data_IF_817530106739
#
_entry.id   IF_817530106739
#
_cell.length_a   1.000
_cell.length_b   1.000
_cell.length_c   1.000
_cell.angle_alpha   90.00
_cell.angle_beta   90.00
_cell.angle_gamma   90.00
#
_symmetry.space_group_name_H-M   'P 1'
#
loop_
_entity.id
_entity.type
_entity.pdbx_description
1 polymer ?
#
# COMPACT_ATOMS: atom_id res chain seq x y z
N UNK A 1 62.99 35.15 -85.75
CA UNK A 1 64.34 35.32 -84.70
C UNK A 1 63.27 36.16 -83.72
N UNK A 2 63.75 35.72 -82.33
CA UNK A 2 64.16 36.36 -81.00
C UNK A 2 63.05 37.45 -80.94
N UNK A 3 62.43 37.59 -79.88
CA UNK A 3 62.45 38.99 -78.34
C UNK A 3 61.21 39.18 -77.70
N UNK A 4 60.46 38.05 -76.74
CA UNK A 4 60.78 38.37 -75.38
C UNK A 4 60.52 39.61 -74.45
N UNK A 5 59.37 39.66 -73.95
CA UNK A 5 58.73 40.10 -72.46
C UNK A 5 57.42 39.97 -72.37
N UNK A 6 56.61 39.20 -70.98
CA UNK A 6 57.35 39.34 -69.56
C UNK A 6 56.33 40.30 -69.11
N UNK A 7 55.31 39.46 -68.11
CA UNK A 7 54.52 39.98 -66.84
C UNK A 7 53.41 38.96 -66.27
N UNK A 8 53.53 38.49 -65.27
CA UNK A 8 52.85 37.91 -64.31
C UNK A 8 51.41 38.06 -64.19
N UNK A 9 50.93 37.02 -63.26
CA UNK A 9 49.71 37.19 -62.64
C UNK A 9 48.35 36.20 -63.14
N UNK A 10 47.84 35.45 -62.46
CA UNK A 10 47.33 35.00 -60.74
C UNK A 10 46.75 33.90 -60.87
N UNK A 11 47.00 32.88 -59.83
CA UNK A 11 46.23 32.10 -59.02
C UNK A 11 44.93 31.15 -59.66
N UNK A 12 44.31 30.32 -59.93
CA UNK A 12 43.33 29.94 -59.60
C UNK A 12 42.68 28.26 -60.48
N UNK A 13 42.95 27.04 -59.79
CA UNK A 13 42.54 25.77 -60.04
C UNK A 13 42.32 24.79 -61.13
N UNK A 14 43.02 24.06 -60.46
CA UNK A 14 42.74 22.42 -61.08
C UNK A 14 42.21 21.60 -60.11
N UNK A 15 41.70 20.32 -60.14
CA UNK A 15 40.40 19.85 -61.29
C UNK A 15 39.39 19.19 -59.81
N UNK A 16 38.60 19.18 -60.52
CA UNK A 16 37.21 18.34 -59.62
C UNK A 16 37.25 17.30 -59.99
N UNK A 17 37.54 16.50 -59.26
CA UNK A 17 37.38 14.95 -58.90
C UNK A 17 36.15 14.23 -59.05
N UNK A 18 35.77 13.46 -59.12
CA UNK A 18 34.70 12.17 -59.39
C UNK A 18 34.77 11.86 -57.63
N UNK A 19 33.61 11.98 -57.19
CA UNK A 19 33.37 11.15 -56.33
C UNK A 19 31.81 10.83 -55.98
N UNK A 20 31.50 9.63 -56.11
CA UNK A 20 30.37 8.94 -55.87
C UNK A 20 29.78 9.27 -54.49
N UNK A 21 28.43 8.42 -54.52
CA UNK A 21 27.54 9.33 -53.47
C UNK A 21 27.62 8.61 -52.15
N UNK A 22 27.43 8.76 -51.44
CA UNK A 22 26.17 8.10 -50.06
C UNK A 22 24.97 8.63 -49.97
N UNK A 23 24.09 7.69 -50.31
CA UNK A 23 22.63 7.47 -49.78
C UNK A 23 22.55 7.96 -48.44
N UNK A 24 21.75 8.09 -48.09
CA UNK A 24 21.10 8.80 -46.45
C UNK A 24 20.31 7.53 -46.27
N UNK A 25 20.16 6.75 -46.06
CA UNK A 25 19.61 6.25 -44.95
C UNK A 25 20.08 5.78 -43.61
N UNK A 26 19.77 5.79 -42.72
CA UNK A 26 18.20 5.19 -42.33
C UNK A 26 17.39 6.03 -41.06
N UNK A 27 16.34 6.76 -41.48
CA UNK A 27 14.98 6.54 -40.13
C UNK A 27 14.37 5.73 -39.73
N UNK A 28 14.48 4.59 -39.91
CA UNK A 28 14.01 3.57 -39.42
C UNK A 28 14.17 2.56 -38.46
N UNK A 29 15.87 2.72 -38.06
CA UNK A 29 16.53 2.85 -36.63
C UNK A 29 15.66 3.11 -35.47
N UNK A 30 15.71 4.31 -35.28
CA UNK A 30 15.24 4.99 -33.94
C UNK A 30 13.82 4.52 -34.06
N UNK A 31 12.86 4.91 -35.08
CA UNK A 31 11.46 4.15 -35.05
C UNK A 31 11.38 2.67 -34.55
N UNK A 32 11.93 1.85 -35.03
CA UNK A 32 11.92 0.46 -34.17
C UNK A 32 12.43 0.44 -32.66
N UNK A 33 13.79 1.69 -32.56
CA UNK A 33 13.68 0.96 -31.08
C UNK A 33 13.00 2.46 -30.03
N UNK A 34 12.35 3.36 -30.50
CA UNK A 34 11.25 3.53 -29.75
C UNK A 34 10.23 3.07 -29.79
N UNK A 35 9.60 2.20 -30.61
CA UNK A 35 8.46 1.60 -30.64
C UNK A 35 9.16 0.08 -29.36
N UNK A 36 10.19 -0.48 -29.20
CA UNK A 36 10.94 -1.11 -28.39
C UNK A 36 10.46 -0.53 -26.98
N UNK A 37 10.84 0.57 -27.03
CA UNK A 37 10.64 0.86 -25.78
C UNK A 37 9.33 0.96 -24.96
N UNK A 38 8.15 1.59 -25.90
CA UNK A 38 6.57 2.03 -25.50
C UNK A 38 6.16 0.21 -25.23
N UNK A 39 6.49 -0.48 -26.37
CA UNK A 39 6.36 -1.90 -25.81
C UNK A 39 6.69 -2.63 -24.41
N UNK A 40 8.25 -2.15 -23.95
CA UNK A 40 8.61 -2.17 -22.80
C UNK A 40 8.28 -1.75 -21.61
N UNK A 41 7.69 -0.18 -22.00
CA UNK A 41 7.13 0.49 -20.98
C UNK A 41 5.49 0.15 -20.38
N UNK A 42 5.04 -0.65 -21.24
CA UNK A 42 3.61 -0.87 -21.71
C UNK A 42 3.49 -2.46 -20.79
N UNK A 43 4.21 -3.47 -21.17
CA UNK A 43 4.75 -4.39 -20.63
C UNK A 43 4.78 -4.39 -18.78
N UNK A 44 5.81 -3.54 -18.49
CA UNK A 44 6.18 -2.77 -17.29
C UNK A 44 5.03 -2.14 -16.54
N UNK A 45 4.38 -1.42 -17.21
CA UNK A 45 2.83 -1.27 -16.72
C UNK A 45 1.75 -2.29 -16.53
N UNK A 46 1.88 -3.18 -17.09
CA UNK A 46 0.92 -4.12 -16.60
C UNK A 46 1.24 -4.76 -15.83
N UNK A 47 2.91 -5.47 -15.72
CA UNK A 47 3.25 -6.11 -14.39
C UNK A 47 3.04 -5.42 -13.75
N UNK A 48 2.94 -4.00 -13.00
CA UNK A 48 2.72 -3.05 -12.07
C UNK A 48 0.77 -3.13 -11.74
N UNK A 49 0.29 -3.11 -12.97
CA UNK A 49 -1.43 -3.48 -12.45
C UNK A 49 -1.05 -4.76 -12.16
N UNK A 50 -0.84 -5.86 -12.41
CA UNK A 50 -1.14 -7.27 -12.12
C UNK A 50 -0.62 -7.76 -10.57
N UNK A 51 0.06 -6.79 -10.32
CA UNK A 51 0.44 -7.18 -8.74
C UNK A 51 0.23 -6.13 -7.65
N UNK A 52 -0.12 -5.04 -8.32
CA UNK A 52 -1.32 -4.19 -7.73
C UNK A 52 -2.64 -4.91 -7.33
N UNK A 53 -3.47 -5.61 -8.32
CA UNK A 53 -4.71 -6.50 -8.40
C UNK A 53 -4.72 -7.48 -7.20
N UNK A 54 -3.16 -8.64 -7.53
CA UNK A 54 -2.70 -9.53 -6.84
C UNK A 54 -3.00 -9.08 -5.32
N UNK A 55 -2.17 -7.87 -4.72
CA UNK A 55 -2.31 -7.55 -3.12
C UNK A 55 -3.85 -7.34 -3.05
N UNK A 56 -4.34 -6.76 -3.90
CA UNK A 56 -5.80 -5.58 -3.41
C UNK A 56 -6.57 -6.98 -3.62
N UNK A 57 -6.53 -8.39 -4.36
CA UNK A 57 -7.35 -9.26 -4.30
C UNK A 57 -6.88 -10.16 -2.96
N UNK A 58 -6.03 -10.49 -3.08
CA UNK A 58 -5.00 -11.45 -1.70
C UNK A 58 -5.87 -10.96 -0.42
N UNK A 59 -5.81 -9.18 0.01
CA UNK A 59 -6.37 -8.33 1.13
C UNK A 59 -8.67 -8.95 0.96
N UNK A 60 -8.55 -8.73 -0.10
CA UNK A 60 -9.92 -9.13 -0.30
C UNK A 60 -10.44 -10.16 0.44
N UNK A 61 -9.76 -10.92 0.38
CA UNK A 61 -10.49 -12.72 1.38
C UNK A 61 -10.53 -12.51 2.31
N UNK A 62 -9.76 -11.68 3.87
CA UNK A 62 -9.73 -11.38 5.07
C UNK A 62 -10.80 -10.35 4.92
N UNK A 63 -10.99 -9.32 4.60
CA UNK A 63 -11.80 -7.90 4.58
C UNK A 63 -13.34 -8.73 3.94
N UNK A 64 -13.59 -9.65 3.04
CA UNK A 64 -14.68 -9.92 2.96
C UNK A 64 -15.32 -11.28 3.64
N UNK A 65 -14.36 -11.40 4.70
CA UNK A 65 -14.75 -12.91 5.40
C UNK A 65 -15.06 -12.10 6.64
N UNK A 66 -14.55 -11.09 7.00
CA UNK A 66 -14.62 -10.11 8.40
C UNK A 66 -16.03 -9.64 8.19
N UNK A 67 -16.58 -8.72 6.88
CA UNK A 67 -17.94 -8.36 6.34
C UNK A 67 -18.95 -9.03 6.67
N UNK A 68 -18.93 -10.71 6.14
CA UNK A 68 -19.62 -11.83 6.34
C UNK A 68 -20.08 -12.31 7.78
N UNK A 69 -18.41 -12.06 8.33
CA UNK A 69 -18.56 -12.43 10.36
C UNK A 69 -19.66 -11.41 10.44
N UNK A 70 -19.94 -10.04 10.54
CA UNK A 70 -19.96 -9.16 11.18
C UNK A 70 -21.77 -9.38 10.77
N UNK A 71 -22.12 -9.74 10.16
CA UNK A 71 -23.78 -9.70 9.56
C UNK A 71 -24.06 -10.94 11.21
N UNK A 72 -23.01 -11.54 11.93
CA UNK A 72 -23.58 -12.22 13.01
C UNK A 72 -23.09 -11.48 14.31
N UNK A 73 -22.99 -10.50 14.56
CA UNK A 73 -22.40 -9.78 15.70
C UNK A 73 -24.47 -10.29 16.71
N UNK A 74 -24.11 -10.13 17.29
CA UNK A 74 -25.00 -10.52 18.89
C UNK A 74 -25.64 -12.19 18.46
N UNK A 75 -25.06 -12.90 17.83
CA UNK A 75 -25.10 -14.40 17.67
C UNK A 75 -24.37 -15.44 18.41
N UNK A 76 -24.61 -16.38 18.36
CA UNK A 76 -23.17 -17.57 18.69
C UNK A 76 -22.30 -17.71 17.54
N UNK A 77 -21.39 -17.64 17.75
CA UNK A 77 -20.09 -18.52 16.86
C UNK A 77 -20.75 -19.58 16.19
N UNK A 78 -20.49 -20.40 16.78
CA UNK A 78 -20.98 -21.88 16.01
C UNK A 78 -21.90 -21.97 14.87
N UNK A 79 -23.00 -20.77 15.38
CA UNK A 79 -23.94 -20.22 14.45
C UNK A 79 -23.48 -19.61 13.05
N UNK A 80 -22.68 -18.90 13.09
CA UNK A 80 -21.80 -17.95 12.23
C UNK A 80 -21.10 -18.97 11.18
N UNK A 81 -20.29 -20.15 11.89
CA UNK A 81 -19.72 -20.99 11.31
C UNK A 81 -20.18 -21.99 10.77
N UNK A 82 -21.34 -22.43 11.52
CA UNK A 82 -22.15 -23.60 10.61
C UNK A 82 -22.68 -22.77 9.06
N UNK A 83 -23.70 -21.38 9.18
CA UNK A 83 -24.13 -20.58 8.35
C UNK A 83 -22.75 -20.50 7.03
N UNK A 84 -21.72 -19.75 7.31
CA UNK A 84 -20.48 -18.94 6.48
C UNK A 84 -19.74 -20.90 6.37
N UNK A 85 -20.03 -22.05 6.51
CA UNK A 85 -18.92 -23.13 6.33
C UNK A 85 -17.59 -22.76 6.41
N UNK A 86 -17.11 -22.03 7.53
CA UNK A 86 -15.87 -21.79 8.13
C UNK A 86 -15.77 -22.00 9.24
N UNK A 87 -14.31 -22.43 9.41
CA UNK A 87 -13.83 -22.88 11.16
C UNK A 87 -12.94 -21.74 11.26
N UNK A 88 -13.53 -21.10 12.55
CA UNK A 88 -12.29 -20.55 13.19
C UNK A 88 -11.31 -20.79 14.26
N UNK A 89 -10.43 -20.87 14.34
CA UNK A 89 -9.25 -21.25 15.37
C UNK A 89 -9.26 -20.65 17.12
N UNK A 90 -8.63 -21.04 18.10
CA UNK A 90 -8.63 -20.43 19.05
C UNK A 90 -7.75 -20.05 19.16
N UNK A 91 -6.51 -20.13 18.18
CA UNK A 91 -5.28 -19.91 18.20
C UNK A 91 -4.31 -19.19 16.92
N UNK A 92 -3.84 -18.51 16.60
CA UNK A 92 -3.00 -17.91 15.65
C UNK A 92 -2.15 -19.16 15.64
N UNK A 93 -1.94 -19.20 14.29
CA UNK A 93 -0.16 -19.76 13.98
C UNK A 93 0.86 -18.67 13.88
N UNK A 94 0.45 -17.32 14.31
CA UNK A 94 2.18 -16.77 14.27
C UNK A 94 1.61 -16.31 15.55
N UNK A 95 2.73 -16.73 16.51
CA UNK A 95 2.93 -16.28 17.74
C UNK A 95 2.79 -15.23 18.44
N UNK A 96 3.55 -14.28 17.70
CA UNK A 96 3.38 -12.13 17.84
C UNK A 96 1.63 -11.94 18.02
N UNK A 97 0.63 -12.88 17.24
CA UNK A 97 -0.88 -12.60 17.27
C UNK A 97 -1.01 -12.93 18.28
N UNK A 98 -1.00 -14.19 19.21
CA UNK A 98 -1.31 -14.78 20.26
C UNK A 98 -0.89 -13.50 21.30
N UNK A 99 0.04 -13.09 21.32
CA UNK A 99 0.83 -12.39 22.24
C UNK A 99 0.14 -10.51 22.41
N UNK A 100 -0.06 -10.04 21.30
CA UNK A 100 -0.22 -8.60 20.91
C UNK A 100 -1.77 -8.13 21.04
N UNK A 101 -2.45 -9.31 20.80
CA UNK A 101 -3.83 -9.18 20.36
C UNK A 101 -4.95 -9.85 21.18
N UNK A 102 -6.04 -9.42 21.71
CA UNK A 102 -6.95 -9.89 22.73
C UNK A 102 -8.33 -10.64 21.01
N UNK A 103 -8.46 -11.73 21.77
CA UNK A 103 -9.71 -12.57 20.83
C UNK A 103 -9.94 -13.82 21.27
N UNK A 104 -11.26 -14.32 20.88
CA UNK A 104 -11.56 -15.36 21.50
C UNK A 104 -11.13 -16.67 20.04
N UNK A 105 -11.87 -15.89 19.05
CA UNK A 105 -11.39 -16.71 17.86
C UNK A 105 -10.29 -16.01 16.90
N UNK A 106 -9.99 -16.30 15.72
CA UNK A 106 -9.06 -16.10 14.70
C UNK A 106 -9.36 -16.95 13.28
N UNK A 107 -9.73 -16.12 12.44
CA UNK A 107 -9.02 -16.64 11.25
C UNK A 107 -8.03 -16.09 10.39
N UNK A 108 -7.27 -16.31 9.78
CA UNK A 108 -5.54 -15.57 9.41
C UNK A 108 -5.27 -15.92 8.22
N UNK A 109 -4.51 -15.08 6.98
CA UNK A 109 -3.88 -15.79 6.29
C UNK A 109 -2.62 -16.72 6.37
N UNK A 110 -2.79 -17.93 5.43
CA UNK A 110 -1.44 -18.79 4.86
C UNK A 110 -0.19 -17.86 4.76
N UNK A 111 -0.32 -17.08 3.97
CA UNK A 111 0.86 -16.26 3.45
C UNK A 111 1.30 -15.68 4.69
N UNK A 112 2.77 -14.68 4.79
CA UNK A 112 3.30 -14.21 5.99
C UNK A 112 3.48 -12.49 5.44
N UNK A 113 3.36 -11.29 5.87
CA UNK A 113 4.74 -10.51 5.68
C UNK A 113 6.08 -10.50 7.09
N UNK A 114 6.72 -9.82 6.84
CA UNK A 114 8.06 -9.32 7.78
C UNK A 114 7.39 -7.93 7.87
N UNK A 115 7.39 -7.52 9.35
CA UNK A 115 7.02 -6.36 9.75
C UNK A 115 8.10 -5.76 11.21
N UNK A 116 9.26 -5.10 10.80
CA UNK A 116 10.38 -5.18 12.19
C UNK A 116 11.30 -6.19 12.12
N UNK A 117 11.66 -6.90 11.48
CA UNK A 117 11.84 -8.59 11.46
C UNK A 117 10.95 -9.76 12.18
N UNK A 118 9.60 -9.12 12.54
CA UNK A 118 8.65 -9.97 12.70
C UNK A 118 8.08 -10.67 11.81
N UNK A 119 7.49 -11.70 11.82
CA UNK A 119 6.72 -12.46 11.16
C UNK A 119 5.00 -12.41 11.05
N UNK A 120 4.57 -11.62 10.43
CA UNK A 120 2.59 -11.52 10.41
C UNK A 120 2.08 -12.83 9.71
N UNK A 121 1.08 -12.64 9.96
CA UNK A 121 0.33 -13.42 8.96
C UNK A 121 0.09 -12.04 8.00
N UNK A 122 -0.43 -12.50 6.34
CA UNK A 122 -0.94 -10.84 5.26
C UNK A 122 -2.06 -10.38 6.27
N UNK A 123 -3.03 -10.92 6.65
CA UNK A 123 -4.39 -10.53 7.42
C UNK A 123 -4.68 -11.56 8.70
N UNK A 124 -5.61 -10.64 9.32
CA UNK A 124 -6.13 -11.23 10.68
C UNK A 124 -7.74 -11.17 10.53
N UNK A 125 -8.44 -12.18 10.86
CA UNK A 125 -9.85 -11.70 11.16
C UNK A 125 -10.16 -12.15 12.33
N UNK A 126 -9.93 -11.44 13.86
CA UNK A 126 -10.61 -12.00 14.76
C UNK A 126 -11.88 -11.60 15.53
N UNK A 127 -12.39 -12.72 16.17
CA UNK A 127 -13.83 -12.57 17.23
C UNK A 127 -13.67 -12.24 18.35
N UNK A 128 -14.00 -11.53 19.08
CA UNK A 128 -14.27 -11.40 20.48
C UNK A 128 -16.03 -11.67 21.13
N UNK A 129 -16.15 -12.15 21.95
CA UNK A 129 -17.70 -12.81 22.28
C UNK A 129 -17.81 -11.74 23.54
N UNK A 130 -19.02 -11.30 23.71
CA UNK A 130 -19.57 -11.66 24.85
C UNK A 130 -19.35 -12.58 26.02
N UNK A 131 -19.28 -11.95 27.39
CA UNK A 131 -19.62 -12.98 28.44
C UNK A 131 -20.62 -14.23 28.61
N UNK A 132 -21.83 -13.93 27.24
CA UNK A 132 -22.99 -14.47 27.01
C UNK A 132 -22.52 -15.29 25.76
N UNK A 133 -21.93 -15.47 25.13
CA UNK A 133 -21.09 -16.10 24.21
C UNK A 133 -21.18 -15.94 22.89
N UNK A 134 -21.87 -14.75 22.82
CA UNK A 134 -22.34 -13.58 21.36
C UNK A 134 -21.40 -12.88 20.97
N UNK A 135 -20.94 -13.29 19.75
CA UNK A 135 -20.38 -12.52 18.72
C UNK A 135 -20.13 -11.09 19.44
N UNK A 136 -19.46 -10.12 20.06
CA UNK A 136 -19.16 -8.67 20.34
C UNK A 136 -18.69 -7.49 19.21
N UNK A 137 -17.58 -8.19 18.64
CA UNK A 137 -16.95 -7.27 17.66
C UNK A 137 -15.83 -8.69 16.72
N UNK A 138 -15.92 -8.00 15.18
CA UNK A 138 -15.55 -9.04 14.33
C UNK A 138 -13.95 -7.80 13.93
N UNK A 139 -12.55 -7.85 13.86
CA UNK A 139 -11.78 -7.40 13.61
C UNK A 139 -10.76 -7.52 12.14
N UNK A 140 -11.26 -6.97 11.48
CA UNK A 140 -9.96 -7.30 10.27
C UNK A 140 -8.81 -6.61 10.31
N UNK A 141 -7.26 -7.06 10.49
CA UNK A 141 -6.35 -6.30 10.63
C UNK A 141 -5.21 -6.46 9.09
N UNK A 142 -4.92 -5.37 8.30
CA UNK A 142 -4.40 -5.49 7.25
C UNK A 142 -2.53 -5.98 7.59
N UNK A 143 -2.03 -6.83 7.78
CA UNK A 143 -0.50 -6.57 7.81
C UNK A 143 0.33 -5.89 6.63
N UNK A 144 -0.04 -6.06 5.15
CA UNK A 144 0.21 -5.90 4.13
C UNK A 144 0.75 -4.47 3.68
N UNK A 145 -0.57 -3.64 5.13
CA UNK A 145 -0.04 -2.21 5.20
C UNK A 145 0.68 -1.33 5.28
N UNK A 146 1.72 -2.28 6.01
CA UNK A 146 2.75 -1.76 7.23
C UNK A 146 4.00 -2.20 5.89
N UNK A 147 3.91 -2.70 5.06
CA UNK A 147 5.18 -3.01 4.33
C UNK A 147 6.39 -3.60 4.94
N UNK A 148 7.24 -2.70 5.18
CA UNK A 148 8.52 -3.38 5.47
C UNK A 148 8.84 -2.54 7.34
N UNK A 149 7.99 -1.86 8.17
CA UNK A 149 8.09 -1.32 9.34
C UNK A 149 6.77 -0.28 9.53
N UNK A 150 6.55 -0.45 10.59
CA UNK A 150 5.11 -0.23 11.14
C UNK A 150 4.36 0.83 11.29
N UNK A 151 4.79 2.21 10.55
CA UNK A 151 4.90 3.49 9.78
C UNK A 151 3.69 3.16 9.28
N UNK A 152 3.35 2.34 8.47
CA UNK A 152 2.10 2.41 7.63
C UNK A 152 2.51 2.91 6.09
N UNK A 153 1.40 3.64 5.35
CA UNK A 153 1.47 4.30 4.25
C UNK A 153 1.62 5.33 4.12
N UNK A 154 2.81 6.01 2.95
CA UNK A 154 3.13 7.31 2.96
C UNK A 154 2.35 8.47 2.18
N UNK A 155 1.68 9.11 2.77
CA UNK A 155 0.93 10.32 2.38
C UNK A 155 1.83 11.28 1.95
N UNK A 156 1.50 12.36 1.16
CA UNK A 156 2.46 13.94 0.79
C UNK A 156 1.55 14.88 2.05
N UNK A 157 0.63 14.82 2.66
CA UNK A 157 0.33 15.53 3.54
C UNK A 157 -0.86 14.64 4.78
N UNK A 158 -0.63 15.48 5.95
CA UNK A 158 -2.39 15.16 6.69
C UNK A 158 -3.72 15.10 6.43
N UNK A 159 -4.18 14.20 6.02
CA UNK A 159 -5.98 14.67 5.39
C UNK A 159 -6.45 15.43 6.28
N UNK A 160 -7.25 16.63 5.95
CA UNK A 160 -7.99 17.47 6.28
C UNK A 160 -9.33 17.12 6.63
N UNK A 161 -9.85 16.07 8.10
CA UNK A 161 -10.93 15.37 8.34
C UNK A 161 -12.25 16.43 8.88
N UNK A 162 -11.92 17.74 9.08
CA UNK A 162 -12.25 19.11 9.68
C UNK A 162 -13.62 19.69 9.12
N UNK A 163 -13.11 19.33 6.80
CA UNK A 163 -14.30 19.47 6.45
C UNK A 163 -15.65 18.76 6.21
N UNK A 164 -15.29 17.58 7.20
CA UNK A 164 -16.27 16.84 6.87
C UNK A 164 -17.62 16.81 8.31
N UNK A 165 -19.00 16.81 8.02
CA UNK A 165 -19.84 16.66 9.39
C UNK A 165 -19.83 15.36 9.63
N UNK A 166 -21.00 14.95 10.48
CA UNK A 166 -21.62 14.16 11.36
C UNK A 166 -22.67 13.66 9.96
N UNK A 167 -23.22 12.70 9.80
CA UNK A 167 -23.68 12.17 9.02
C UNK A 167 -23.30 11.96 7.06
N UNK A 168 -22.07 12.61 7.38
CA UNK A 168 -21.46 12.32 5.61
C UNK A 168 -21.16 10.92 5.86
N UNK A 169 -21.76 10.73 3.98
CA UNK A 169 -21.34 9.23 3.79
C UNK A 169 -19.81 8.59 4.10
N UNK A 170 -19.93 7.63 4.68
CA UNK A 170 -18.10 7.18 5.42
C UNK A 170 -17.22 7.39 3.87
N UNK A 171 -17.62 6.34 2.91
CA UNK A 171 -17.46 6.20 1.70
C UNK A 171 -16.04 7.42 1.70
N UNK A 172 -17.10 8.73 1.01
CA UNK A 172 -16.23 9.96 0.72
C UNK A 172 -15.33 10.56 1.77
N UNK A 173 -15.48 10.25 3.02
CA UNK A 173 -14.63 10.47 4.42
C UNK A 173 -13.18 9.63 4.16
N UNK A 174 -13.98 8.51 3.78
CA UNK A 174 -12.55 7.52 3.55
C UNK A 174 -11.81 7.86 1.72
N UNK A 175 -12.42 7.78 1.05
CA UNK A 175 -11.70 8.57 0.07
C UNK A 175 -11.00 9.68 -0.02
N UNK A 176 -11.42 10.28 0.82
CA UNK A 176 -10.59 11.83 0.91
C UNK A 176 -9.00 11.38 2.03
N UNK A 177 -8.81 10.40 2.62
CA UNK A 177 -7.36 9.95 3.77
C UNK A 177 -6.73 9.62 2.31
N UNK A 178 -7.07 8.64 1.27
CA UNK A 178 -6.35 8.10 0.20
C UNK A 178 -5.35 7.39 0.58
N UNK A 179 -5.53 6.54 1.72
CA UNK A 179 -5.08 5.05 1.65
C UNK A 179 -6.52 4.00 2.17
N UNK A 180 -5.45 2.68 2.65
CA UNK A 180 -6.68 2.03 2.73
C UNK A 180 -6.35 1.86 4.84
N UNK A 181 -7.42 1.72 5.12
CA UNK A 181 -7.86 1.26 6.94
C UNK A 181 -6.62 -0.11 7.02
N UNK A 182 -6.00 -0.05 7.29
CA UNK A 182 -5.42 -1.13 8.19
C UNK A 182 -5.57 -1.29 9.29
N UNK A 183 -7.13 -1.22 9.92
CA UNK A 183 -7.80 -1.87 10.67
C UNK A 183 -8.80 -2.14 10.70
N UNK A 184 -10.21 -2.58 10.58
CA UNK A 184 -11.32 -2.77 10.35
C UNK A 184 -12.41 -3.53 11.66
N UNK A 185 -13.24 -2.51 12.31
CA UNK A 185 -13.31 -3.14 13.84
C UNK A 185 -14.96 -2.77 13.66
N UNK A 186 -15.88 -3.95 13.32
CA UNK A 186 -17.57 -4.07 13.27
C UNK A 186 -17.99 -4.50 14.22
N UNK A 187 -18.53 -3.63 15.31
CA UNK A 187 -19.35 -3.90 16.26
C UNK A 187 -21.15 -3.45 16.14
N UNK A 188 -21.55 -3.96 17.13
CA UNK A 188 -23.32 -3.44 17.57
C UNK A 188 -23.52 -2.26 16.72
N UNK A 189 -23.19 -1.99 16.98
CA UNK A 189 -23.33 0.31 16.85
C UNK A 189 -22.60 0.67 16.07
N UNK A 190 -21.49 0.22 15.82
CA UNK A 190 -20.64 1.22 14.57
C UNK A 190 -19.30 0.55 14.34
N UNK A 191 -19.30 0.72 13.18
CA UNK A 191 -17.69 0.75 12.53
C UNK A 191 -16.68 1.50 12.83
N UNK A 192 -15.66 1.41 12.79
CA UNK A 192 -14.39 1.63 12.97
C UNK A 192 -13.26 1.27 12.03
N UNK A 193 -12.74 2.25 11.27
CA UNK A 193 -11.77 2.35 10.21
C UNK A 193 -10.50 2.93 11.09
N UNK A 194 -9.59 2.21 10.96
CA UNK A 194 -7.98 2.28 11.55
C UNK A 194 -6.75 2.45 10.54
N UNK A 195 -6.48 3.56 10.10
CA UNK A 195 -5.11 3.85 9.42
C UNK A 195 -3.75 4.05 10.11
N UNK A 196 -2.89 3.47 9.84
CA UNK A 196 -1.62 4.04 9.70
C UNK A 196 -0.98 4.41 8.83
N UNK A 197 -0.54 5.53 8.61
CA UNK A 197 -0.14 6.36 7.95
C UNK A 197 1.67 7.48 8.46
N UNK A 198 2.39 7.93 7.08
CA UNK A 198 3.14 8.77 7.64
C UNK A 198 3.16 9.65 6.87
N UNK A 199 3.80 11.12 7.16
CA UNK A 199 4.05 12.19 6.17
C UNK A 199 5.12 12.45 6.42
N UNK A 200 6.18 13.53 5.27
CA UNK A 200 6.99 14.71 5.71
C UNK A 200 6.66 15.53 5.98
N UNK A 201 7.01 16.33 6.88
CA UNK A 201 6.96 17.74 7.99
C UNK A 201 7.70 18.41 6.96
N UNK A 202 7.13 19.93 7.09
CA UNK A 202 8.42 20.69 6.30
C UNK A 202 10.03 21.21 6.96
N UNK A 203 10.49 20.73 7.90
CA UNK A 203 11.45 20.37 8.82
C UNK A 203 12.39 18.94 7.81
N UNK A 204 11.49 18.29 7.10
CA UNK A 204 12.25 17.07 6.64
C UNK A 204 12.11 16.04 7.47
N UNK A 205 11.42 15.85 8.25
CA UNK A 205 11.34 14.77 9.35
C UNK A 205 9.99 14.26 8.72
N UNK A 206 9.99 12.67 9.42
CA UNK A 206 8.83 11.85 9.26
C UNK A 206 7.64 11.89 10.60
N UNK A 207 6.38 12.30 10.16
CA UNK A 207 5.63 11.88 11.31
C UNK A 207 4.51 11.38 10.62
N UNK A 208 4.35 9.78 12.06
CA UNK A 208 3.88 8.97 11.92
C UNK A 208 2.50 8.95 12.70
N UNK A 209 1.10 8.86 12.05
CA UNK A 209 -0.08 9.11 12.60
C UNK A 209 -0.93 7.73 12.54
N UNK A 210 -1.64 7.79 13.62
CA UNK A 210 -3.07 6.23 14.08
C UNK A 210 -3.89 7.42 13.70
N UNK A 211 -4.97 7.07 12.88
CA UNK A 211 -6.08 8.01 12.70
C UNK A 211 -7.27 6.53 12.62
N UNK A 212 -8.36 6.86 13.74
CA UNK A 212 -9.11 5.82 13.47
C UNK A 212 -10.91 7.09 13.34
N UNK A 213 -11.31 6.46 11.96
CA UNK A 213 -12.70 7.27 12.04
C UNK A 213 -14.21 5.79 12.39
N UNK A 214 -15.04 6.72 12.89
CA UNK A 214 -16.39 6.05 13.08
C UNK A 214 -17.40 6.24 11.93
N UNK A 215 -18.17 4.94 11.57
CA UNK A 215 -19.59 5.62 11.22
C UNK A 215 -20.83 4.54 11.97
N UNK A 216 -21.47 4.65 11.53
CA UNK A 216 -22.65 4.46 12.63
C UNK A 216 -23.01 2.92 11.41
N UNK A 217 -24.03 2.18 11.83
CA UNK A 217 -24.77 1.29 10.68
C UNK A 217 -25.52 1.69 9.51
N UNK A 218 -25.56 3.22 9.79
CA UNK A 218 -26.29 3.07 8.25
C UNK A 218 -24.76 4.06 7.05
N UNK A 219 -23.79 3.38 7.58
CA UNK A 219 -22.43 4.01 6.57
C UNK A 219 -22.10 5.60 7.08
N UNK A 220 -22.66 6.13 7.88
CA UNK A 220 -22.58 7.90 8.18
C UNK A 220 -21.29 7.94 9.32
N UNK A 221 -20.43 8.65 8.70
CA UNK A 221 -19.14 9.50 9.81
C UNK A 221 -19.93 10.08 10.52
N UNK A 222 -19.30 9.52 11.80
CA UNK A 222 -19.56 10.62 13.29
C UNK A 222 -18.77 10.88 13.70
N UNK A 223 -17.41 10.56 14.06
CA UNK A 223 -16.36 11.38 14.65
C UNK A 223 -14.77 10.41 14.49
N UNK A 224 -13.83 11.25 14.14
CA UNK A 224 -12.26 10.97 13.85
C UNK A 224 -11.66 11.28 15.00
N UNK A 225 -10.39 10.52 15.64
CA UNK A 225 -9.73 11.02 16.37
C UNK A 225 -8.11 10.56 15.47
N UNK A 226 -7.18 11.07 16.24
CA UNK A 226 -5.64 11.03 15.50
C UNK A 226 -4.83 10.99 16.78
N UNK A 227 -3.65 10.02 16.67
CA UNK A 227 -2.98 10.01 17.25
C UNK A 227 -1.37 10.54 16.69
N UNK A 228 -0.18 11.32 16.60
CA UNK A 228 0.76 11.50 16.46
C UNK A 228 1.62 10.62 16.63
N UNK A 229 2.32 9.55 16.44
CA UNK A 229 3.38 8.56 16.94
C UNK A 229 4.77 8.89 17.61
N UNK A 230 5.24 8.82 18.33
CA UNK A 230 6.65 9.02 18.02
C UNK A 230 7.52 8.05 17.63
N UNK A 231 8.60 8.54 17.09
CA UNK A 231 9.39 7.83 16.18
C UNK A 231 10.49 6.72 17.26
N UNK A 232 10.20 7.14 18.73
CA UNK A 232 10.71 6.30 19.57
C UNK A 232 10.29 5.11 19.71
N UNK A 233 8.54 4.85 20.13
CA UNK A 233 8.23 3.54 20.10
C UNK A 233 8.16 2.95 19.55
N UNK A 234 8.36 3.14 18.07
CA UNK A 234 8.27 1.89 16.83
C UNK A 234 9.59 0.85 17.09
N UNK A 235 11.08 1.67 17.92
CA UNK A 235 11.94 1.10 17.68
C UNK A 235 12.34 0.68 19.36
N UNK A 236 11.48 0.67 20.15
CA UNK A 236 12.06 -0.39 21.31
C UNK A 236 12.63 -1.98 20.76
N UNK A 237 13.71 -2.01 20.47
CA UNK A 237 14.92 -2.98 20.58
C UNK A 237 14.98 -3.55 21.86
N UNK A 238 14.72 -4.69 22.32
CA UNK A 238 14.70 -5.56 23.36
C UNK A 238 15.77 -4.93 24.14
N UNK A 239 15.78 -4.95 25.37
CA UNK A 239 17.23 -4.72 25.55
C UNK A 239 18.10 -6.07 25.75
N UNK A 240 19.44 -6.12 25.21
CA UNK A 240 20.43 -6.80 25.19
C UNK A 240 20.93 -7.19 26.80
N UNK A 241 20.34 -8.33 26.93
CA UNK A 241 20.85 -8.93 28.28
C UNK A 241 22.51 -8.28 27.90
N UNK A 242 22.71 -7.86 29.00
CA UNK A 242 24.11 -7.80 29.79
C UNK A 242 24.71 -8.87 30.51
N UNK A 243 25.24 -9.97 29.45
CA UNK A 243 26.00 -11.08 30.70
C UNK A 243 26.25 -10.20 31.78
N UNK A 244 26.25 -10.96 32.82
CA UNK A 244 26.71 -10.88 34.18
C UNK A 244 28.38 -11.48 33.98
N UNK A 245 29.39 -10.62 34.29
CA UNK A 245 30.24 -11.34 34.68
C UNK A 245 30.84 -10.38 35.96
#
# INVERSE_FOLDING_TARGET
>A
MRSSSGTKSDAGKVPLLETSAPSEAPAAGKFRLIKLILIAAVLLLIVLLVINLVVHFASGKGKKNAEKLSEYLGTNVGTAEDKLGMHLKDNSSFAIINKSDTFDYILEAEDSVNIDDIKFPEWTVTVMKTTSEKIDNVIYTNYKLLKSDSRGEKLERRPDLDAYGRNTKIGTVLDAIGCEPFRISYALDFTKYEFRYYYELDNGDMQSVALVVSADLEDKYFYSTSEDLDPFFITSKAPSARSSL
#
